data_IF_634322558876
#
_entry.id   IF_634322558876
#
_cell.length_a   1.000
_cell.length_b   1.000
_cell.length_c   1.000
_cell.angle_alpha   90.00
_cell.angle_beta   90.00
_cell.angle_gamma   90.00
#
_symmetry.space_group_name_H-M   'P 1'
#
loop_
_entity.id
_entity.type
_entity.pdbx_description
1 polymer ?
#
# COMPACT_ATOMS: atom_id res chain seq x y z
N UNK A 1 43.84 29.92 35.93
CA UNK A 1 43.46 30.93 35.82
C UNK A 1 42.33 31.55 35.16
N UNK A 2 41.46 31.74 35.62
CA UNK A 2 40.44 32.92 35.63
C UNK A 2 39.74 33.61 34.14
N UNK A 3 38.75 33.26 34.23
CA UNK A 3 37.17 33.84 34.55
C UNK A 3 36.86 34.93 33.36
N UNK A 4 35.58 35.31 33.08
CA UNK A 4 34.91 36.59 32.74
C UNK A 4 35.10 37.61 31.60
N UNK A 5 34.36 38.02 31.16
CA UNK A 5 33.28 37.89 31.51
C UNK A 5 32.44 39.45 30.18
N UNK A 6 31.62 39.05 29.92
CA UNK A 6 30.50 40.29 29.12
C UNK A 6 30.67 41.91 29.27
N UNK A 7 29.67 42.58 28.07
CA UNK A 7 29.33 43.72 28.23
C UNK A 7 28.29 43.91 26.92
N UNK A 8 26.57 44.08 27.31
CA UNK A 8 25.75 45.02 27.42
C UNK A 8 26.14 46.06 26.09
N UNK A 9 25.08 46.22 26.07
CA UNK A 9 23.62 46.86 26.32
C UNK A 9 23.92 48.27 25.44
N UNK A 10 22.14 48.65 24.07
CA UNK A 10 21.06 49.71 23.99
C UNK A 10 21.62 50.98 24.23
N UNK A 11 21.02 51.62 23.05
CA UNK A 11 20.06 52.88 23.38
C UNK A 11 20.05 53.21 21.74
N UNK A 12 18.63 52.77 21.22
CA UNK A 12 17.40 54.16 21.20
C UNK A 12 17.83 55.41 21.17
N UNK A 13 17.16 56.02 20.45
CA UNK A 13 16.26 57.14 19.55
C UNK A 13 16.46 57.88 18.63
N UNK A 14 15.81 59.19 18.57
CA UNK A 14 13.97 58.72 17.53
C UNK A 14 14.45 59.70 16.12
N UNK A 15 12.67 59.76 15.70
CA UNK A 15 12.38 60.64 14.98
C UNK A 15 12.42 60.45 13.14
N UNK A 16 11.29 60.30 12.83
CA UNK A 16 10.52 61.15 11.80
C UNK A 16 9.39 60.37 11.37
N UNK A 17 8.36 60.71 11.05
CA UNK A 17 6.48 60.70 11.62
C UNK A 17 6.53 61.83 10.22
N UNK A 18 5.79 61.05 9.53
CA UNK A 18 4.82 61.96 8.97
C UNK A 18 4.21 60.63 7.55
N UNK A 19 3.05 59.82 7.60
CA UNK A 19 1.74 60.48 7.16
C UNK A 19 1.56 61.04 6.52
N UNK A 20 0.86 60.42 5.07
CA UNK A 20 -0.36 61.03 4.37
C UNK A 20 -1.28 59.98 4.29
N UNK A 21 -2.48 59.87 4.27
CA UNK A 21 -3.81 59.27 4.39
C UNK A 21 -4.13 59.58 3.32
N UNK A 22 -4.73 58.57 2.38
CA UNK A 22 -6.01 58.77 1.79
C UNK A 22 -6.49 57.53 0.04
N UNK A 23 -7.33 57.07 0.96
CA UNK A 23 -8.82 56.04 0.50
C UNK A 23 -8.36 55.43 -0.88
N UNK A 24 -8.86 54.31 -0.75
CA UNK A 24 -10.61 53.45 -1.36
C UNK A 24 -10.43 53.52 -3.05
N UNK A 25 -11.27 52.70 -3.33
CA UNK A 25 -12.27 52.35 -4.30
C UNK A 25 -11.82 52.08 -5.74
N UNK A 26 -12.12 51.15 -6.68
CA UNK A 26 -12.95 50.42 -6.58
C UNK A 26 -12.71 49.78 -7.92
N UNK A 27 -13.56 48.56 -8.42
CA UNK A 27 -14.06 48.57 -10.21
C UNK A 27 -13.41 47.49 -10.08
N UNK A 28 -13.37 45.92 -10.78
CA UNK A 28 -14.52 45.32 -11.45
C UNK A 28 -13.87 44.97 -12.93
N UNK A 29 -13.51 43.37 -13.17
CA UNK A 29 -13.62 42.48 -13.96
C UNK A 29 -13.24 41.07 -13.91
N UNK A 30 -13.84 40.29 -13.55
CA UNK A 30 -14.95 39.25 -13.94
C UNK A 30 -14.56 38.79 -15.47
N UNK A 31 -13.96 37.75 -15.24
CA UNK A 31 -14.08 36.36 -16.62
C UNK A 31 -13.67 34.89 -15.69
N UNK A 32 -14.50 34.14 -14.60
CA UNK A 32 -15.61 33.24 -15.29
C UNK A 32 -14.96 32.37 -16.12
N UNK A 33 -13.99 31.10 -15.18
CA UNK A 33 -14.13 29.69 -15.66
C UNK A 33 -14.84 29.07 -14.74
N UNK A 34 -15.96 28.89 -14.50
CA UNK A 34 -16.52 27.57 -13.95
C UNK A 34 -16.55 26.10 -14.79
N UNK A 35 -16.14 25.47 -14.20
CA UNK A 35 -16.58 23.81 -14.57
C UNK A 35 -15.03 23.32 -14.32
N UNK A 36 -15.01 22.27 -13.73
CA UNK A 36 -15.72 20.88 -13.56
C UNK A 36 -15.83 20.61 -12.13
N UNK A 37 -16.89 20.29 -10.87
CA UNK A 37 -16.63 19.50 -10.31
C UNK A 37 -16.42 18.05 -10.43
N UNK A 38 -14.67 17.77 -10.13
CA UNK A 38 -15.12 16.00 -10.11
C UNK A 38 -15.94 15.38 -9.52
N UNK A 39 -17.09 14.58 -10.53
CA UNK A 39 -17.74 13.85 -9.92
C UNK A 39 -17.12 12.34 -9.26
N UNK A 40 -17.45 12.75 -7.84
CA UNK A 40 -16.71 11.84 -7.31
C UNK A 40 -17.22 10.54 -7.47
N UNK A 41 -17.08 9.86 -8.09
CA UNK A 41 -17.09 8.22 -8.28
C UNK A 41 -17.47 7.67 -7.11
N UNK A 42 -18.55 6.74 -7.07
CA UNK A 42 -18.99 6.30 -6.16
C UNK A 42 -18.21 4.99 -5.79
N UNK A 43 -17.47 5.25 -4.78
CA UNK A 43 -16.29 4.24 -4.56
C UNK A 43 -17.44 3.17 -3.55
N UNK A 44 -17.86 1.87 -4.57
CA UNK A 44 -18.96 0.89 -3.42
C UNK A 44 -17.82 1.02 -2.35
N UNK A 45 -18.20 1.00 -1.68
CA UNK A 45 -17.46 0.97 -0.02
C UNK A 45 -18.27 0.55 0.65
N UNK A 46 -18.54 -0.92 0.11
CA UNK A 46 -19.01 -2.05 1.10
C UNK A 46 -17.59 -1.75 1.70
N UNK A 47 -17.10 -1.22 3.00
CA UNK A 47 -16.35 -1.94 4.24
C UNK A 47 -17.28 -2.87 4.45
N UNK A 48 -16.93 -4.06 4.51
CA UNK A 48 -17.22 -5.86 4.32
C UNK A 48 -16.47 -5.81 6.08
N UNK A 49 -17.05 -5.83 7.13
CA UNK A 49 -15.87 -6.55 8.01
C UNK A 49 -15.81 -7.50 7.91
N UNK A 50 -14.57 -7.76 7.87
CA UNK A 50 -14.07 -8.95 6.44
C UNK A 50 -13.27 -9.53 7.70
N UNK A 51 -13.97 -11.00 8.45
CA UNK A 51 -14.06 -11.96 9.37
C UNK A 51 -12.87 -12.69 8.61
N UNK A 52 -12.55 -13.97 8.99
CA UNK A 52 -11.69 -15.10 8.46
C UNK A 52 -12.51 -15.54 7.03
N UNK A 53 -11.46 -15.88 6.39
CA UNK A 53 -11.90 -16.37 4.64
C UNK A 53 -11.27 -17.62 4.51
N UNK A 54 -12.42 -18.05 3.49
CA UNK A 54 -12.35 -19.60 3.31
C UNK A 54 -11.64 -19.89 1.75
N UNK A 55 -10.08 -20.09 1.59
CA UNK A 55 -9.62 -19.73 0.04
C UNK A 55 -9.95 -21.29 -0.41
N UNK A 56 -10.33 -21.91 -0.14
CA UNK A 56 -10.56 -23.42 -0.53
C UNK A 56 -11.82 -23.18 -1.31
N UNK A 57 -12.59 -21.91 -1.85
CA UNK A 57 -14.24 -21.62 -2.31
C UNK A 57 -13.72 -20.55 -3.05
N UNK A 58 -12.45 -19.47 -3.24
CA UNK A 58 -12.29 -18.35 -3.53
C UNK A 58 -11.10 -17.70 -3.81
N UNK A 59 -10.57 -17.53 -4.79
CA UNK A 59 -8.84 -17.17 -4.63
C UNK A 59 -9.13 -15.92 -3.46
N UNK A 60 -7.93 -15.43 -3.14
CA UNK A 60 -7.47 -14.33 -2.31
C UNK A 60 -7.01 -12.95 -3.81
N UNK A 61 -7.37 -11.99 -3.24
CA UNK A 61 -7.53 -10.90 -4.45
C UNK A 61 -5.93 -10.69 -5.70
N UNK A 62 -6.47 -10.28 -6.55
CA UNK A 62 -5.08 -10.42 -7.62
C UNK A 62 -3.64 -10.08 -7.22
N UNK A 63 -2.72 -11.37 -7.73
CA UNK A 63 -1.50 -10.43 -7.34
C UNK A 63 -0.70 -9.21 -7.86
N UNK A 64 -1.24 -8.45 -8.55
CA UNK A 64 -1.08 -7.55 -9.34
C UNK A 64 -2.00 -6.07 -8.59
N UNK A 65 -2.83 -6.79 -7.62
CA UNK A 65 -3.59 -5.21 -6.58
C UNK A 65 -2.49 -4.92 -5.98
N UNK A 66 -2.89 -3.42 -6.03
CA UNK A 66 -2.42 -2.57 -4.81
C UNK A 66 -2.92 -1.90 -4.27
N UNK A 67 -2.26 -1.89 -2.90
CA UNK A 67 -3.17 -1.39 -1.56
C UNK A 67 -2.13 -0.25 -0.86
N UNK A 68 -2.62 0.94 -1.01
CA UNK A 68 -1.78 2.00 -0.41
C UNK A 68 -0.57 2.36 -1.48
N UNK A 69 -0.64 1.90 -2.96
CA UNK A 69 0.88 1.67 -3.57
C UNK A 69 1.58 0.80 -3.37
N UNK A 70 1.36 -0.27 -2.25
CA UNK A 70 1.89 -1.75 -2.25
C UNK A 70 1.26 -2.86 -3.15
N UNK A 71 2.17 -3.09 -4.17
CA UNK A 71 1.75 -4.31 -4.82
C UNK A 71 1.67 -5.86 -3.90
N UNK A 72 0.29 -6.34 -4.01
CA UNK A 72 0.39 -8.05 -3.53
C UNK A 72 0.26 -7.56 -2.31
N UNK A 73 -0.16 -6.75 -1.73
CA UNK A 73 -0.73 -6.54 -0.35
C UNK A 73 -2.17 -6.79 0.11
N UNK A 74 -3.31 -6.43 -0.79
CA UNK A 74 -4.64 -7.05 -1.00
C UNK A 74 -4.26 -8.78 -0.55
N UNK A 75 -4.00 -9.58 -1.61
CA UNK A 75 -3.80 -10.91 -1.24
C UNK A 75 -2.60 -11.67 -0.01
N UNK A 76 -2.29 -10.33 0.36
CA UNK A 76 -1.50 -11.04 1.94
C UNK A 76 -1.91 -10.91 2.78
N UNK A 77 -3.21 -9.71 3.24
CA UNK A 77 -4.22 -9.81 3.98
C UNK A 77 -5.27 -11.09 3.86
N UNK A 78 -5.58 -11.06 2.72
CA UNK A 78 -6.67 -11.78 2.48
C UNK A 78 -6.21 -13.80 3.07
N UNK A 79 -4.79 -14.08 2.73
CA UNK A 79 -4.25 -15.11 3.09
C UNK A 79 -4.08 -14.97 4.51
N UNK A 80 -3.58 -13.78 5.09
CA UNK A 80 -3.50 -13.69 6.76
C UNK A 80 -5.18 -14.20 7.38
N UNK A 81 -5.65 -13.75 7.10
CA UNK A 81 -7.24 -13.33 7.12
C UNK A 81 -8.00 -15.42 7.26
N UNK A 82 -7.11 -15.70 6.42
CA UNK A 82 -7.48 -16.78 6.06
C UNK A 82 -6.75 -17.69 6.89
N UNK A 83 -5.58 -17.76 7.92
CA UNK A 83 -5.08 -18.08 9.13
C UNK A 83 -5.85 -18.11 10.71
N UNK A 84 -6.60 -16.95 10.32
CA UNK A 84 -7.29 -16.99 11.51
C UNK A 84 -8.35 -18.04 11.76
N UNK A 85 -9.04 -18.22 13.15
CA UNK A 85 -9.82 -18.84 13.26
C UNK A 85 -10.91 -18.83 12.98
N UNK A 86 -11.35 -20.06 11.83
CA UNK A 86 -12.85 -19.90 11.04
C UNK A 86 -12.38 -19.69 9.43
N UNK A 87 -10.91 -19.54 9.37
CA UNK A 87 -10.81 -19.32 7.92
C UNK A 87 -9.91 -20.86 7.47
N UNK A 88 -9.66 -21.02 6.26
CA UNK A 88 -9.28 -22.02 5.38
C UNK A 88 -7.96 -21.47 4.45
N UNK A 89 -6.66 -21.59 4.64
CA UNK A 89 -6.04 -20.79 3.83
C UNK A 89 -6.00 -21.74 2.42
N UNK A 90 -6.35 -23.35 2.61
CA UNK A 90 -6.62 -24.33 1.45
C UNK A 90 -5.24 -24.58 1.01
N UNK A 91 -4.59 -24.43 -0.52
CA UNK A 91 -3.47 -24.82 -1.39
C UNK A 91 -2.86 -23.50 -1.04
N UNK A 92 -3.23 -22.46 -0.42
CA UNK A 92 -1.82 -21.10 -0.45
C UNK A 92 -0.94 -21.01 0.33
N UNK A 93 0.58 -20.74 0.15
CA UNK A 93 1.52 -20.69 0.67
C UNK A 93 1.94 -19.26 1.67
N UNK A 94 2.42 -19.46 2.91
CA UNK A 94 3.01 -18.46 3.72
C UNK A 94 4.69 -18.86 3.65
N UNK A 95 5.80 -18.31 3.85
CA UNK A 95 5.76 -16.88 3.42
C UNK A 95 5.38 -16.03 2.31
N UNK A 96 6.53 -16.70 1.52
CA UNK A 96 6.22 -16.48 0.02
C UNK A 96 6.72 -14.77 -0.87
N UNK A 97 6.05 -14.00 -1.38
CA UNK A 97 6.45 -12.83 -1.57
C UNK A 97 5.65 -12.14 0.07
N UNK A 98 5.06 -12.60 0.60
CA UNK A 98 4.67 -11.78 1.85
C UNK A 98 5.94 -11.97 3.03
N UNK A 99 6.59 -12.73 2.89
CA UNK A 99 7.89 -12.70 3.42
C UNK A 99 8.99 -11.99 3.26
N UNK A 100 9.09 -11.76 1.62
CA UNK A 100 9.94 -10.62 0.99
C UNK A 100 9.65 -9.55 1.31
N UNK A 101 7.75 -9.01 1.82
CA UNK A 101 7.39 -7.85 2.14
C UNK A 101 7.98 -7.45 3.14
N UNK A 102 7.82 -8.72 4.25
CA UNK A 102 8.01 -8.01 6.01
C UNK A 102 9.74 -7.95 5.73
N UNK A 103 10.30 -8.65 4.93
CA UNK A 103 11.94 -8.46 4.83
C UNK A 103 12.31 -7.16 4.45
N UNK A 104 11.60 -6.43 3.55
CA UNK A 104 12.49 -5.60 2.37
C UNK A 104 11.80 -4.10 2.96
N UNK A 105 10.44 -4.10 3.77
CA UNK A 105 9.66 -2.91 4.73
C UNK A 105 9.78 -2.88 5.96
N UNK A 106 10.92 -3.83 6.28
CA UNK A 106 11.52 -3.66 7.86
C UNK A 106 10.49 -3.94 9.27
N UNK A 107 9.75 -4.79 9.27
CA UNK A 107 8.63 -5.31 9.87
C UNK A 107 8.40 -6.99 9.79
N UNK A 108 8.26 -7.26 11.49
CA UNK A 108 7.82 -8.91 11.78
C UNK A 108 6.60 -9.51 11.34
N UNK A 109 6.56 -10.71 10.96
CA UNK A 109 5.88 -11.23 10.07
C UNK A 109 4.63 -11.48 11.25
N UNK A 110 4.56 -11.38 12.57
CA UNK A 110 4.21 -11.84 13.51
C UNK A 110 3.52 -10.60 14.09
N UNK A 111 3.89 -9.68 13.60
CA UNK A 111 3.43 -8.36 14.05
C UNK A 111 2.46 -7.91 13.01
N UNK A 112 2.67 -8.03 11.99
CA UNK A 112 1.81 -7.98 10.51
C UNK A 112 0.36 -9.20 11.12
N UNK A 113 0.76 -9.80 11.47
CA UNK A 113 -0.69 -11.16 11.84
C UNK A 113 -1.46 -10.62 12.58
N UNK A 114 -1.03 -9.81 13.15
CA UNK A 114 -2.10 -9.40 14.55
C UNK A 114 -2.98 -8.42 14.02
N UNK A 115 -2.07 -7.49 13.71
CA UNK A 115 -2.52 -6.38 12.70
C UNK A 115 -3.60 -6.65 12.09
N UNK A 116 -3.78 -7.80 11.44
CA UNK A 116 -4.50 -7.89 10.20
C UNK A 116 -5.66 -9.05 11.20
N UNK A 117 -5.66 -9.43 12.30
CA UNK A 117 -6.54 -10.35 13.12
C UNK A 117 -7.56 -9.36 13.72
N UNK A 118 -6.82 -8.05 14.04
CA UNK A 118 -7.76 -6.59 14.36
C UNK A 118 -8.41 -5.73 13.91
N UNK A 119 -7.57 -5.60 12.42
CA UNK A 119 -7.93 -4.97 11.58
C UNK A 119 -9.61 -4.88 11.03
N UNK A 120 -10.30 -4.14 11.14
CA UNK A 120 -12.33 -4.42 10.75
C UNK A 120 -11.95 -4.08 9.27
N UNK A 121 -11.23 -3.50 8.57
CA UNK A 121 -10.80 -3.09 7.53
C UNK A 121 -9.55 -3.74 7.08
N UNK A 122 -9.69 -2.95 5.59
CA UNK A 122 -7.94 -2.85 4.47
C UNK A 122 -7.22 -1.50 4.94
N UNK A 123 -8.09 -0.39 5.55
CA UNK A 123 -7.42 0.77 6.03
C UNK A 123 -6.53 0.82 7.66
N UNK A 124 -6.69 -0.16 8.32
CA UNK A 124 -6.45 -0.40 9.19
C UNK A 124 -4.85 -0.42 9.22
N UNK A 125 -4.94 -1.69 7.94
CA UNK A 125 -3.36 -2.51 8.46
C UNK A 125 -2.77 -1.51 6.71
N UNK A 126 -3.11 -0.50 6.56
CA UNK A 126 -2.77 0.65 5.58
C UNK A 126 -1.56 1.29 6.85
N UNK A 127 -2.75 2.00 7.37
CA UNK A 127 -2.45 2.63 8.53
C UNK A 127 -1.29 2.48 9.66
N UNK A 128 -1.13 1.16 10.27
CA UNK A 128 -0.42 0.60 11.18
C UNK A 128 1.00 0.33 10.25
N UNK A 129 0.92 0.12 8.59
CA UNK A 129 1.87 0.18 7.90
C UNK A 129 2.87 1.30 7.46
N UNK A 130 1.79 2.30 7.34
CA UNK A 130 2.36 3.71 7.37
C UNK A 130 3.50 4.17 8.68
N UNK A 131 2.82 3.47 10.01
CA UNK A 131 3.84 4.16 11.11
C UNK A 131 4.93 3.17 11.51
N UNK A 132 4.52 1.69 10.97
CA UNK A 132 5.82 0.67 11.70
C UNK A 132 6.46 0.27 10.06
N UNK A 133 6.00 0.56 9.37
CA UNK A 133 7.13 -0.04 7.69
C UNK A 133 8.55 0.97 7.34
N UNK A 134 9.52 0.74 6.79
CA UNK A 134 9.83 1.28 5.89
C UNK A 134 9.36 1.73 4.73
N UNK A 135 7.99 2.56 3.98
CA UNK A 135 7.71 2.82 3.14
C UNK A 135 8.52 2.81 2.11
N UNK A 136 9.57 3.84 2.19
CA UNK A 136 10.45 4.03 1.10
C UNK A 136 10.62 3.31 0.14
N UNK A 137 10.71 1.87 0.58
CA UNK A 137 11.04 0.80 0.21
C UNK A 137 9.65 0.06 -0.67
N UNK A 138 8.86 0.63 -1.06
CA UNK A 138 7.50 0.33 -1.61
C UNK A 138 7.41 0.32 -3.22
N UNK A 139 8.34 0.96 -3.40
CA UNK A 139 8.79 1.07 -4.74
C UNK A 139 9.66 -0.16 -5.21
N UNK A 140 11.03 -0.66 -4.40
CA UNK A 140 11.50 -1.65 -4.56
C UNK A 140 11.05 -3.02 -4.66
N UNK A 141 10.14 -2.71 -3.59
CA UNK A 141 9.08 -3.89 -3.20
C UNK A 141 8.15 -4.16 -4.43
N UNK A 142 7.32 -3.42 -4.92
CA UNK A 142 6.56 -3.97 -6.24
C UNK A 142 7.54 -3.95 -7.39
N UNK A 143 8.77 -3.21 -7.47
CA UNK A 143 9.52 -3.75 -8.79
C UNK A 143 10.36 -5.56 -8.38
N UNK A 144 10.43 -5.99 -6.94
CA UNK A 144 10.70 -7.02 -6.78
C UNK A 144 9.31 -8.32 -7.12
N UNK A 145 8.23 -8.07 -7.00
CA UNK A 145 7.50 -8.34 -7.36
C UNK A 145 6.37 -8.98 -8.58
N UNK A 146 6.63 -7.33 -9.19
CA UNK A 146 5.93 -7.13 -10.49
C UNK A 146 6.77 -7.92 -11.26
N UNK A 147 8.48 -7.43 -10.98
CA UNK A 147 9.41 -7.91 -12.10
C UNK A 147 10.09 -9.42 -12.07
N UNK A 148 9.32 -10.26 -10.66
CA UNK A 148 9.95 -11.21 -10.90
C UNK A 148 9.18 -12.74 -11.63
N UNK A 149 10.24 -12.84 -12.55
CA UNK A 149 10.19 -14.01 -13.72
C UNK A 149 10.11 -15.44 -13.41
N UNK A 150 9.45 -16.32 -14.30
CA UNK A 150 10.11 -17.71 -13.93
C UNK A 150 11.44 -17.79 -14.84
N UNK A 151 12.61 -18.01 -14.20
CA UNK A 151 13.81 -18.91 -14.77
C UNK A 151 13.92 -19.97 -14.53
N UNK A 152 14.93 -20.50 -15.71
CA UNK A 152 15.60 -21.85 -15.41
C UNK A 152 16.09 -22.71 -13.77
N UNK A 153 16.27 -21.43 -12.88
CA UNK A 153 16.44 -21.90 -11.54
C UNK A 153 15.52 -22.04 -10.57
N UNK A 154 14.30 -21.15 -11.00
CA UNK A 154 13.00 -20.87 -9.94
C UNK A 154 12.16 -22.04 -10.70
N UNK A 155 12.67 -22.52 -12.48
CA UNK A 155 11.12 -23.63 -12.74
C UNK A 155 10.75 -24.29 -12.21
N UNK A 156 11.60 -25.29 -11.74
CA UNK A 156 10.98 -26.83 -10.72
C UNK A 156 9.88 -26.27 -9.24
N UNK A 157 10.55 -25.10 -8.89
CA UNK A 157 10.11 -24.65 -7.81
C UNK A 157 8.44 -24.12 -8.46
N UNK A 158 8.35 -23.72 -9.51
CA UNK A 158 6.92 -22.71 -10.14
C UNK A 158 6.49 -23.86 -11.31
N UNK A 159 7.25 -24.97 -11.34
CA UNK A 159 6.05 -25.67 -11.95
C UNK A 159 5.42 -26.69 -10.69
N UNK A 160 5.51 -27.02 -9.39
CA UNK A 160 5.79 -27.42 -8.70
C UNK A 160 4.46 -27.01 -7.79
N UNK A 161 4.72 -26.13 -7.87
CA UNK A 161 3.64 -24.70 -6.87
C UNK A 161 2.55 -24.25 -7.96
N UNK A 162 2.51 -24.29 -9.45
CA UNK A 162 1.96 -23.93 -10.10
C UNK A 162 2.25 -24.40 -11.98
N UNK A 163 1.31 -25.89 -11.95
CA UNK A 163 1.67 -26.46 -12.91
C UNK A 163 1.60 -25.89 -14.13
N UNK A 164 0.42 -24.70 -14.56
CA UNK A 164 -0.05 -23.99 -15.21
C UNK A 164 1.27 -23.46 -15.85
N UNK A 165 2.27 -23.39 -15.38
CA UNK A 165 3.23 -22.55 -15.72
C UNK A 165 3.85 -23.13 -17.41
N UNK A 166 3.59 -24.28 -17.34
CA UNK A 166 4.01 -25.57 -17.78
C UNK A 166 2.91 -25.69 -19.17
N UNK A 167 2.07 -25.21 -19.36
CA UNK A 167 0.69 -25.37 -20.12
C UNK A 167 1.13 -24.03 -20.68
N UNK A 168 1.41 -22.99 -20.66
CA UNK A 168 1.68 -21.32 -21.10
C UNK A 168 2.81 -20.89 -21.02
N UNK A 169 3.98 -20.90 -22.08
CA UNK A 169 5.11 -20.04 -22.04
C UNK A 169 5.16 -18.68 -22.21
N UNK A 170 3.64 -18.29 -22.70
CA UNK A 170 4.16 -16.89 -22.63
C UNK A 170 3.37 -16.23 -21.16
N UNK A 171 3.56 -17.24 -20.37
CA UNK A 171 3.15 -16.38 -18.87
C UNK A 171 4.88 -16.56 -17.96
N UNK A 172 5.53 -15.66 -18.47
CA UNK A 172 6.90 -14.98 -17.70
C UNK A 172 6.85 -14.50 -16.31
N UNK A 173 6.04 -13.84 -16.12
CA UNK A 173 6.00 -12.92 -14.70
C UNK A 173 5.34 -14.37 -13.79
N UNK A 174 6.23 -14.25 -12.65
CA UNK A 174 5.70 -14.70 -11.58
C UNK A 174 4.06 -15.03 -11.14
N UNK A 175 3.70 -12.95 -10.95
CA UNK A 175 2.05 -12.48 -10.81
C UNK A 175 1.28 -13.20 -11.79
N UNK A 176 2.30 -13.05 -12.87
CA UNK A 176 0.65 -13.73 -14.00
C UNK A 176 0.46 -15.68 -14.08
N UNK A 177 1.50 -16.08 -13.54
CA UNK A 177 1.45 -17.66 -13.13
C UNK A 177 0.40 -17.68 -12.44
N UNK A 178 0.77 -16.83 -11.35
CA UNK A 178 -0.58 -16.73 -10.40
C UNK A 178 -1.99 -16.65 -10.56
N UNK A 179 -2.28 -15.43 -11.18
CA UNK A 179 -3.26 -15.23 -11.57
C UNK A 179 -3.61 -16.21 -12.30
N UNK A 180 -3.09 -16.87 -13.31
CA UNK A 180 -3.77 -18.16 -14.36
C UNK A 180 -3.85 -19.10 -13.21
N UNK A 181 -3.25 -19.56 -12.61
CA UNK A 181 -3.52 -20.52 -11.57
C UNK A 181 -4.97 -20.37 -10.91
N UNK A 182 -5.10 -19.63 -10.10
CA UNK A 182 -6.30 -18.85 -9.37
C UNK A 182 -7.53 -19.06 -10.76
N UNK A 183 -7.45 -18.28 -11.51
CA UNK A 183 -8.46 -18.20 -12.81
C UNK A 183 -8.55 -19.82 -13.02
N UNK A 184 -8.02 -20.84 -13.19
CA UNK A 184 -8.31 -22.12 -13.40
C UNK A 184 -8.93 -22.81 -12.12
N UNK A 185 -8.20 -22.34 -10.98
CA UNK A 185 -8.53 -23.08 -9.58
C UNK A 185 -10.28 -22.74 -9.36
N UNK A 186 -10.92 -21.26 -9.56
CA UNK A 186 -11.84 -20.81 -9.38
C UNK A 186 -12.07 -20.03 -10.46
N UNK A 187 -12.80 -20.75 -11.46
CA UNK A 187 -13.51 -20.03 -12.72
C UNK A 187 -14.96 -19.30 -12.33
N UNK A 188 -14.84 -18.46 -13.22
CA UNK A 188 -16.37 -17.89 -12.69
C UNK A 188 -17.36 -18.04 -12.93
N UNK A 189 -18.29 -18.01 -12.43
CA UNK A 189 -19.72 -18.58 -12.57
C UNK A 189 -19.98 -18.44 -14.11
N UNK A 190 -20.04 -18.93 -15.40
CA UNK A 190 -20.90 -18.65 -16.56
C UNK A 190 -21.93 -18.00 -16.64
#
# INVERSE_FOLDING_TARGET
MALALRGHRQSLDPRRRALHDRRCAEGRDRRSQRGQPHAARPRNLQSVVVGPLDLTTQPPRPPREELDGLAFLPRTIDKLRATLPGGDLGAYKIPGFTGKMCELLAFEFDALRRVVEEAAEDADVVHWLREHADTSKYAAYNALVLGSVVTDENRARMLQLHPIAAQDPQLRFVVDVIAADDRITFPAAR
#
